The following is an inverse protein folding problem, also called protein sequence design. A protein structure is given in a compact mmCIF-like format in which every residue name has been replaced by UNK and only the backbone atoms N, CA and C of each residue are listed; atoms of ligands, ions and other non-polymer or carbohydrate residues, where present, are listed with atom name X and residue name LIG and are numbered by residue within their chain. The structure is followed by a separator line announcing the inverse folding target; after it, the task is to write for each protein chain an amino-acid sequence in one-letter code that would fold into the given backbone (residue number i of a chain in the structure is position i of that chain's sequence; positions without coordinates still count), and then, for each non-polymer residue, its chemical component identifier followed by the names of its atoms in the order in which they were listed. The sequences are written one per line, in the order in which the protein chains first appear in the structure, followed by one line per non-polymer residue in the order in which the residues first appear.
data_IF_521442131829
#
_entry.id   IF_521442131829
#
_cell.length_a   1.000
_cell.length_b   1.000
_cell.length_c   1.000
_cell.angle_alpha   90.00
_cell.angle_beta   90.00
_cell.angle_gamma   90.00
#
_symmetry.space_group_name_H-M   'P 1'
#
loop_
_entity.id
_entity.type
_entity.pdbx_description
1 polymer ?
#
# COMPACT_ATOMS: atom_id res chain seq x y z
N UNK A 1 -14.13 -29.50 -31.63
CA UNK A 1 -13.38 -31.04 -30.09
C UNK A 1 -11.46 -31.19 -30.64
N UNK A 2 -11.99 -31.53 -31.48
CA UNK A 2 -10.57 -32.61 -32.44
C UNK A 2 -9.79 -31.11 -32.63
N UNK A 3 -10.09 -30.05 -33.32
CA UNK A 3 -9.21 -29.23 -33.51
C UNK A 3 -9.18 -28.24 -32.67
N UNK A 4 -9.35 -28.13 -31.25
CA UNK A 4 -8.99 -27.66 -29.64
C UNK A 4 -7.46 -28.69 -29.28
N UNK A 5 -7.77 -29.98 -29.45
CA UNK A 5 -7.35 -30.94 -29.49
C UNK A 5 -5.65 -30.82 -30.44
N UNK A 6 -6.13 -30.40 -31.08
CA UNK A 6 -4.63 -30.62 -32.18
C UNK A 6 -4.35 -29.18 -31.89
N UNK A 7 -4.55 -28.21 -31.50
CA UNK A 7 -3.67 -26.27 -31.41
C UNK A 7 -3.48 -26.48 -29.87
N UNK A 8 -4.18 -27.59 -28.80
CA UNK A 8 -2.91 -27.72 -27.73
C UNK A 8 -2.28 -28.71 -27.71
N UNK A 9 -2.22 -29.79 -28.63
CA UNK A 9 -0.78 -30.94 -28.77
C UNK A 9 0.29 -29.94 -29.75
N UNK A 10 -0.18 -29.35 -30.51
CA UNK A 10 0.82 -28.31 -31.30
C UNK A 10 1.43 -27.38 -29.98
N UNK A 11 0.88 -26.57 -29.29
CA UNK A 11 1.77 -25.84 -28.43
C UNK A 11 2.63 -26.41 -27.11
N UNK A 12 2.06 -27.81 -27.19
CA UNK A 12 3.18 -28.63 -25.84
C UNK A 12 4.06 -29.14 -27.05
N UNK A 13 4.14 -29.34 -28.25
CA UNK A 13 5.23 -29.98 -29.19
C UNK A 13 6.45 -28.51 -29.36
N UNK A 14 5.83 -26.96 -29.50
CA UNK A 14 6.44 -25.88 -29.62
C UNK A 14 7.04 -25.73 -28.21
N UNK A 15 6.42 -26.22 -27.55
CA UNK A 15 6.61 -25.79 -26.48
C UNK A 15 7.91 -26.74 -25.78
N UNK A 16 7.79 -27.84 -25.88
CA UNK A 16 8.89 -28.58 -26.15
C UNK A 16 9.93 -28.23 -26.40
N UNK A 17 9.42 -27.97 -28.10
CA UNK A 17 10.58 -27.42 -28.99
C UNK A 17 11.62 -26.78 -28.39
N UNK A 18 10.75 -25.57 -27.99
CA UNK A 18 11.44 -24.66 -27.52
C UNK A 18 12.21 -24.68 -26.05
N UNK A 19 11.61 -25.33 -25.40
CA UNK A 19 12.36 -25.87 -23.95
C UNK A 19 13.50 -27.10 -24.31
N UNK A 20 13.59 -27.57 -25.13
CA UNK A 20 14.85 -28.45 -26.05
C UNK A 20 15.90 -28.09 -26.50
N UNK A 21 15.83 -27.03 -27.55
CA UNK A 21 16.56 -26.08 -28.63
C UNK A 21 17.08 -25.40 -27.23
N UNK A 22 16.12 -24.45 -26.06
CA UNK A 22 16.78 -23.93 -25.05
C UNK A 22 17.90 -24.88 -24.16
N UNK A 23 17.61 -25.63 -23.96
CA UNK A 23 18.49 -26.51 -23.08
C UNK A 23 19.99 -26.83 -23.95
N UNK A 24 19.43 -27.04 -25.17
CA UNK A 24 21.00 -27.71 -25.85
C UNK A 24 21.68 -26.40 -26.37
N UNK A 25 21.24 -24.94 -26.09
CA UNK A 25 22.03 -24.36 -26.65
C UNK A 25 22.69 -23.33 -25.02
N UNK A 26 21.78 -23.26 -23.99
CA UNK A 26 22.22 -22.51 -23.00
C UNK A 26 22.91 -23.50 -21.77
N UNK A 27 23.62 -23.39 -21.52
CA UNK A 27 24.48 -23.92 -20.07
C UNK A 27 23.88 -23.56 -19.06
N UNK A 28 23.54 -24.34 -17.52
CA UNK A 28 22.97 -24.20 -16.94
C UNK A 28 22.95 -22.89 -15.80
N UNK A 29 24.84 -22.66 -16.09
CA UNK A 29 24.79 -21.23 -15.22
C UNK A 29 24.15 -20.10 -15.79
N UNK A 30 24.27 -20.05 -17.20
CA UNK A 30 23.35 -19.12 -17.72
C UNK A 30 21.79 -18.96 -17.18
N UNK A 31 21.87 -20.08 -17.15
CA UNK A 31 20.25 -20.23 -16.62
C UNK A 31 19.33 -19.31 -16.43
N UNK A 32 20.60 -19.57 -14.53
CA UNK A 32 20.27 -18.26 -13.69
C UNK A 32 20.31 -17.25 -14.33
N UNK A 33 21.36 -16.72 -14.88
CA UNK A 33 21.67 -15.57 -15.00
C UNK A 33 20.66 -14.63 -16.32
N UNK A 34 20.08 -15.68 -17.08
CA UNK A 34 18.72 -15.54 -18.31
C UNK A 34 17.74 -15.21 -17.13
N UNK A 35 17.08 -16.07 -16.64
CA UNK A 35 16.24 -15.98 -15.27
C UNK A 35 16.64 -14.81 -14.87
N UNK A 36 17.23 -14.51 -14.10
CA UNK A 36 17.98 -13.58 -13.16
C UNK A 36 17.84 -11.97 -13.97
N UNK A 37 18.03 -12.10 -15.59
CA UNK A 37 18.42 -10.67 -16.59
C UNK A 37 17.01 -10.61 -17.04
N UNK A 38 15.49 -11.45 -17.32
CA UNK A 38 14.36 -11.58 -17.29
C UNK A 38 13.59 -10.98 -16.10
N UNK A 39 13.84 -11.18 -15.24
CA UNK A 39 13.45 -10.57 -13.79
C UNK A 39 13.66 -9.46 -13.65
N UNK A 40 15.17 -9.31 -13.82
CA UNK A 40 15.71 -7.50 -13.66
C UNK A 40 14.74 -6.74 -15.28
N UNK A 41 15.09 -7.08 -16.02
CA UNK A 41 14.56 -6.72 -17.03
C UNK A 41 12.93 -6.40 -16.95
N UNK A 42 11.92 -7.55 -15.95
CA UNK A 42 10.47 -7.38 -15.92
C UNK A 42 10.43 -6.37 -14.90
N UNK A 43 11.49 -6.50 -13.82
CA UNK A 43 11.44 -5.17 -13.14
C UNK A 43 11.91 -3.88 -13.32
N UNK A 44 12.74 -3.70 -14.72
CA UNK A 44 13.46 -2.86 -14.68
C UNK A 44 11.79 -1.91 -15.97
N UNK A 45 11.59 -3.17 -16.56
CA UNK A 45 10.02 -2.52 -17.48
C UNK A 45 8.83 -1.72 -17.02
N UNK A 46 8.76 -2.71 -15.53
CA UNK A 46 8.20 -2.60 -14.81
C UNK A 46 8.25 -1.10 -14.07
N UNK A 47 9.14 -0.77 -13.85
CA UNK A 47 9.90 0.70 -13.81
C UNK A 47 9.17 1.83 -14.17
N UNK A 48 9.24 1.50 -15.80
CA UNK A 48 9.27 2.28 -17.02
C UNK A 48 7.86 2.70 -16.68
N UNK A 49 6.88 1.54 -17.11
CA UNK A 49 5.47 1.60 -17.76
C UNK A 49 4.72 0.80 -16.12
N UNK A 50 4.35 1.04 -15.11
CA UNK A 50 3.60 0.05 -13.77
C UNK A 50 2.24 0.27 -14.09
N UNK A 51 1.62 1.26 -15.05
CA UNK A 51 0.53 1.63 -15.04
C UNK A 51 -0.12 0.89 -16.37
N UNK A 52 -0.45 0.43 -17.11
CA UNK A 52 -0.98 -0.03 -18.45
C UNK A 52 -1.18 -1.75 -18.58
N UNK A 53 0.16 -2.62 -18.23
CA UNK A 53 0.26 -4.14 -18.94
C UNK A 53 0.30 -5.33 -17.61
N UNK A 54 0.56 -4.45 -16.25
CA UNK A 54 1.29 -6.07 -15.41
C UNK A 54 0.19 -6.08 -14.80
N UNK A 55 -0.30 -7.33 -14.52
CA UNK A 55 -1.40 -7.92 -14.13
C UNK A 55 -0.94 -7.71 -12.09
N UNK A 56 -2.38 -7.11 -11.18
CA UNK A 56 -1.65 -6.67 -10.04
C UNK A 56 -1.00 -8.34 -9.53
N UNK A 57 -1.54 -9.20 -9.73
CA UNK A 57 -1.31 -10.58 -9.16
C UNK A 57 0.24 -11.15 -9.30
N UNK A 58 0.64 -10.64 -10.77
CA UNK A 58 1.94 -10.64 -11.18
C UNK A 58 2.80 -9.86 -9.94
N UNK A 59 2.55 -8.71 -9.98
CA UNK A 59 3.26 -7.85 -9.19
C UNK A 59 3.78 -8.42 -7.74
N UNK A 60 1.98 -8.75 -7.10
CA UNK A 60 2.27 -9.35 -5.44
C UNK A 60 3.40 -10.51 -5.84
N UNK A 61 2.90 -11.64 -6.84
CA UNK A 61 4.44 -12.34 -6.94
C UNK A 61 5.92 -12.15 -6.64
N UNK A 62 5.92 -10.77 -7.47
CA UNK A 62 7.33 -10.14 -7.19
C UNK A 62 7.72 -9.36 -5.94
N UNK A 63 6.72 -8.95 -5.61
CA UNK A 63 6.82 -8.09 -4.14
C UNK A 63 6.77 -9.26 -2.87
N UNK A 64 6.37 -10.52 -3.11
CA UNK A 64 6.39 -11.41 -1.98
C UNK A 64 7.58 -11.76 -1.26
N UNK A 65 8.49 -11.62 -1.91
CA UNK A 65 10.19 -11.95 -1.21
C UNK A 65 10.55 -10.84 0.08
N UNK A 66 9.54 -9.64 -0.93
CA UNK A 66 9.84 -8.33 0.49
C UNK A 66 9.26 -7.86 1.45
N UNK A 67 8.02 -8.81 1.36
CA UNK A 67 7.04 -8.92 2.37
C UNK A 67 7.45 -9.72 3.50
N UNK A 68 8.04 -9.53 5.21
CA UNK A 68 8.20 -10.10 6.21
C UNK A 68 7.87 -11.87 6.13
N UNK A 69 6.43 -12.20 5.94
CA UNK A 69 6.24 -13.33 5.72
C UNK A 69 6.11 -14.47 4.55
N UNK A 70 6.81 -13.42 3.72
CA UNK A 70 6.63 -13.68 2.01
C UNK A 70 8.44 -14.43 2.02
N UNK A 71 9.28 -13.69 2.55
CA UNK A 71 10.82 -13.87 2.52
C UNK A 71 10.95 -15.28 3.84
N UNK A 72 9.96 -15.49 4.18
CA UNK A 72 9.89 -16.45 5.16
C UNK A 72 9.87 -17.40 4.82
N UNK A 73 8.98 -17.19 4.12
CA UNK A 73 8.15 -18.98 3.58
C UNK A 73 9.18 -19.10 2.07
N UNK A 74 9.94 -18.01 1.46
CA UNK A 74 10.71 -18.62 -0.13
C UNK A 74 12.03 -19.11 1.17
N UNK A 75 12.26 -19.03 2.19
CA UNK A 75 13.29 -19.46 3.12
C UNK A 75 13.30 -20.58 3.31
N UNK A 76 11.77 -21.13 3.89
CA UNK A 76 11.64 -22.17 4.48
C UNK A 76 11.15 -23.03 2.83
N UNK A 77 10.65 -22.98 2.07
CA UNK A 77 11.06 -23.41 0.82
C UNK A 77 12.36 -23.78 0.14
N UNK A 78 13.56 -22.79 0.12
CA UNK A 78 14.79 -23.05 -0.21
C UNK A 78 15.09 -24.21 0.68
N UNK A 79 14.80 -24.29 2.08
CA UNK A 79 15.29 -25.54 3.36
C UNK A 79 14.61 -26.18 2.90
N UNK A 80 13.08 -26.83 2.74
CA UNK A 80 12.44 -27.85 1.86
C UNK A 80 13.36 -28.36 0.33
N UNK A 81 13.47 -27.76 -0.41
CA UNK A 81 13.98 -28.09 -1.43
C UNK A 81 15.37 -28.55 -1.21
N UNK A 82 16.43 -27.92 -0.27
CA UNK A 82 17.12 -28.96 0.18
C UNK A 82 17.53 -29.56 0.68
N UNK A 83 16.26 -30.49 1.98
CA UNK A 83 16.44 -31.51 2.38
C UNK A 83 15.74 -32.83 1.32
N UNK A 84 15.07 -32.41 0.08
CA UNK A 84 14.47 -32.99 -0.79
C UNK A 84 15.75 -33.54 -1.92
N UNK A 85 16.66 -32.78 -1.96
CA UNK A 85 17.72 -32.76 -2.82
C UNK A 85 19.45 -33.11 -2.23
N UNK A 86 19.11 -32.94 -1.20
CA UNK A 86 20.59 -33.04 -0.37
C UNK A 86 20.78 -33.04 1.47
N UNK A 87 21.40 -33.75 1.92
CA UNK A 87 21.57 -34.20 3.27
C UNK A 87 22.46 -32.87 3.89
N UNK A 88 22.51 -31.57 3.34
CA UNK A 88 23.65 -31.06 4.13
C UNK A 88 23.09 -30.35 5.12
N UNK A 89 23.26 -30.26 6.68
CA UNK A 89 22.76 -30.19 7.77
C UNK A 89 22.94 -28.51 8.21
N UNK A 90 24.20 -28.20 7.69
CA UNK A 90 25.10 -27.22 8.14
C UNK A 90 23.78 -25.63 7.99
N UNK A 91 23.66 -25.85 6.32
CA UNK A 91 23.15 -24.39 5.49
C UNK A 91 21.79 -25.06 5.84
N UNK A 92 21.07 -26.53 5.57
CA UNK A 92 19.72 -25.82 6.58
C UNK A 92 18.83 -25.68 7.23
N UNK A 93 19.95 -26.35 8.36
CA UNK A 93 20.31 -25.19 9.35
C UNK A 93 19.92 -23.97 9.52
N UNK A 94 21.19 -22.80 8.93
CA UNK A 94 20.78 -21.86 8.91
C UNK A 94 19.82 -21.23 8.39
N UNK A 95 19.18 -21.53 7.65
CA UNK A 95 18.28 -21.28 6.68
C UNK A 95 16.93 -21.00 7.46
N UNK A 96 16.78 -22.39 8.23
CA UNK A 96 15.45 -22.82 9.17
C UNK A 96 15.95 -21.65 9.96
N UNK A 97 16.91 -21.43 10.77
CA UNK A 97 16.87 -20.56 11.68
C UNK A 97 16.96 -19.05 11.26
N UNK A 98 16.86 -18.81 10.52
CA UNK A 98 17.17 -17.32 9.73
C UNK A 98 15.20 -16.77 9.83
N UNK A 99 15.33 -18.09 9.12
CA UNK A 99 13.29 -18.15 8.85
C UNK A 99 12.87 -17.78 9.94
N UNK A 100 13.00 -18.66 10.73
CA UNK A 100 12.65 -18.64 12.47
C UNK A 100 12.61 -17.31 13.09
N UNK A 101 13.68 -17.14 12.90
CA UNK A 101 14.48 -15.46 13.63
C UNK A 101 13.93 -14.56 13.05
N UNK A 102 14.01 -14.17 11.86
CA UNK A 102 13.20 -13.18 11.01
C UNK A 102 11.76 -13.23 11.40
N UNK A 103 10.82 -14.15 11.11
CA UNK A 103 9.81 -14.30 11.59
C UNK A 103 9.04 -13.73 12.93
N UNK A 104 10.14 -14.73 14.01
CA UNK A 104 10.25 -14.45 15.27
C UNK A 104 10.13 -12.61 15.65
N UNK A 105 11.45 -12.28 14.92
CA UNK A 105 11.81 -10.69 15.20
C UNK A 105 10.36 -9.64 14.72
N UNK A 106 10.09 -10.23 13.60
CA UNK A 106 9.00 -9.00 12.36
C UNK A 106 7.81 -9.37 13.79
N UNK A 107 7.24 -10.00 13.92
CA UNK A 107 5.51 -10.69 14.54
C UNK A 107 5.89 -10.11 16.36
N UNK A 108 7.32 -9.60 16.81
CA UNK A 108 7.33 -9.60 17.79
C UNK A 108 6.99 -8.02 18.16
N UNK A 109 6.02 -7.48 18.80
CA UNK A 109 5.22 -6.05 19.74
C UNK A 109 6.20 -5.38 19.85
N UNK A 110 7.59 -5.64 20.94
CA UNK A 110 8.83 -4.51 21.10
C UNK A 110 9.32 -4.15 19.72
N UNK A 111 9.08 -4.97 18.64
CA UNK A 111 9.80 -4.86 17.28
C UNK A 111 9.12 -4.27 16.34
N UNK A 112 7.92 -4.64 16.50
CA UNK A 112 7.39 -3.66 15.65
C UNK A 112 6.77 -2.60 16.22
N UNK A 113 6.50 -1.60 17.37
CA UNK A 113 6.10 -0.60 17.89
C UNK A 113 7.19 0.10 18.09
N UNK A 114 8.22 -0.25 17.89
CA UNK A 114 9.71 0.40 17.57
C UNK A 114 10.04 0.74 16.38
N UNK A 115 9.74 0.01 14.95
CA UNK A 115 9.99 0.06 13.70
C UNK A 115 8.60 1.19 13.38
N UNK A 116 7.26 1.18 13.83
CA UNK A 116 6.31 1.77 13.66
C UNK A 116 6.59 3.48 14.06
N UNK A 117 6.66 3.14 15.27
CA UNK A 117 7.04 4.94 15.89
C UNK A 117 7.57 5.38 14.92
N UNK A 118 8.92 4.87 14.51
CA UNK A 118 10.27 5.44 13.23
C UNK A 118 9.83 6.23 12.99
N UNK A 119 8.67 5.26 11.96
CA UNK A 119 8.08 5.83 10.97
C UNK A 119 6.89 6.57 10.95
N UNK A 120 6.14 6.41 11.65
CA UNK A 120 4.83 7.78 12.24
C UNK A 120 5.59 8.89 13.05
N UNK A 121 6.63 8.94 13.34
CA UNK A 121 6.58 10.04 14.38
C UNK A 121 6.88 11.70 13.79
N UNK A 122 6.40 12.17 12.59
CA UNK A 122 6.61 12.58 11.68
C UNK A 122 5.10 12.75 11.50
N UNK A 123 4.75 11.83 11.32
CA UNK A 123 2.97 12.20 11.18
C UNK A 123 2.57 12.46 12.51
N UNK A 124 2.70 11.84 13.78
CA UNK A 124 2.31 12.27 14.84
C UNK A 124 2.44 13.71 15.21
N UNK A 125 3.78 14.32 14.77
CA UNK A 125 4.20 15.74 14.51
C UNK A 125 3.39 16.39 13.71
N UNK A 126 2.74 16.29 12.84
CA UNK A 126 2.00 16.92 11.72
C UNK A 126 0.58 16.89 12.41
N UNK A 127 0.04 15.89 12.59
CA UNK A 127 -1.00 16.05 13.49
C UNK A 127 -1.58 16.70 14.78
N UNK A 128 -0.46 17.20 15.47
CA UNK A 128 -0.62 18.37 16.47
C UNK A 128 -0.55 19.45 15.98
N UNK A 129 0.54 19.86 14.62
CA UNK A 129 0.26 21.12 13.87
C UNK A 129 -0.94 21.16 13.40
N UNK A 130 -1.26 22.55 13.22
CA UNK A 130 -2.74 23.25 12.79
C UNK A 130 -3.69 22.89 12.98
N UNK A 131 -4.09 22.65 14.01
CA UNK A 131 -5.31 22.55 14.83
C UNK A 131 -6.16 23.01 14.77
N UNK A 132 -6.06 24.70 14.31
CA UNK A 132 -7.17 25.69 13.68
C UNK A 132 -7.05 26.22 12.36
N UNK A 133 -6.34 25.70 11.59
CA UNK A 133 -6.42 25.83 9.94
C UNK A 133 -8.14 25.73 9.67
N UNK A 134 -8.23 27.01 8.79
CA UNK A 134 -9.48 26.38 8.46
C UNK A 134 -8.94 26.21 7.02
N UNK A 135 -9.74 25.79 6.30
CA UNK A 135 -9.61 25.15 4.40
C UNK A 135 -11.12 24.88 3.92
N UNK A 136 -10.93 25.23 2.18
CA UNK A 136 -11.75 25.03 1.44
C UNK A 136 -12.06 23.66 1.30
N UNK A 137 -11.11 22.69 1.25
CA UNK A 137 -10.74 21.05 0.49
C UNK A 137 -10.31 20.59 1.69
N UNK A 138 -10.67 18.83 1.45
CA UNK A 138 -10.21 17.85 2.51
C UNK A 138 -10.33 17.18 1.12
N UNK A 139 -9.10 16.02 1.68
CA UNK A 139 -8.93 15.47 0.44
C UNK A 139 -8.76 14.43 1.11
N UNK A 140 -9.65 12.96 0.43
CA UNK A 140 -9.07 11.83 1.53
C UNK A 140 -8.52 10.63 0.12
N UNK A 141 -8.10 10.18 0.94
CA UNK A 141 -7.24 8.49 0.38
C UNK A 141 -7.58 7.88 1.07
N UNK A 142 -8.69 7.05 0.20
CA UNK A 142 -9.44 5.80 0.53
C UNK A 142 -9.41 4.97 0.28
N UNK A 143 -8.31 4.69 -0.37
CA UNK A 143 -8.03 3.01 -0.79
C UNK A 143 -8.44 2.00 0.40
N UNK A 144 -8.52 1.07 0.11
CA UNK A 144 -9.21 -0.86 1.02
C UNK A 144 -9.59 -0.20 2.16
N UNK A 145 -10.78 1.20 2.33
CA UNK A 145 -11.16 1.26 3.82
C UNK A 145 -12.49 0.93 3.88
N UNK A 146 -12.74 0.59 2.56
CA UNK A 146 -14.34 -0.40 2.63
C UNK A 146 -14.14 -1.82 2.16
N UNK A 147 -15.46 -2.77 2.72
CA UNK A 147 -15.62 -3.90 2.07
C UNK A 147 -16.33 -4.09 0.81
N UNK A 148 -16.67 -4.89 0.16
CA UNK A 148 -17.71 -5.39 -1.01
C UNK A 148 -18.80 -5.58 0.11
N UNK A 149 -20.09 -4.86 -0.13
CA UNK A 149 -21.46 -5.47 0.27
C UNK A 149 -21.75 -6.39 -0.25
N UNK A 150 -22.00 -7.38 0.92
CA UNK A 150 -22.72 -8.50 0.17
C UNK A 150 -24.18 -8.14 -0.69
N UNK A 151 -25.09 -9.03 -1.62
CA UNK A 151 -26.09 -8.62 -2.46
C UNK A 151 -27.34 -8.54 -1.31
N UNK A 152 -28.02 -7.32 -0.75
CA UNK A 152 -29.26 -7.04 -0.04
C UNK A 152 -28.85 -6.55 0.95
N UNK A 153 -27.39 -6.14 1.43
CA UNK A 153 -26.56 -5.65 2.75
C UNK A 153 -26.93 -4.01 2.30
N UNK A 154 -27.49 -3.29 3.31
CA UNK A 154 -27.16 -1.77 2.77
C UNK A 154 -26.66 -0.78 3.67
N UNK A 155 -25.52 -1.97 4.57
CA UNK A 155 -24.86 -1.60 5.71
C UNK A 155 -23.14 -1.37 4.97
N UNK A 156 -22.60 -0.30 4.45
CA UNK A 156 -21.23 -0.10 4.75
C UNK A 156 -20.58 -0.69 5.83
N UNK A 157 -19.07 -1.53 4.95
CA UNK A 157 -18.72 -2.26 6.01
C UNK A 157 -17.39 -2.08 5.65
N UNK A 158 -16.61 -1.50 6.83
CA UNK A 158 -15.30 -0.94 6.97
C UNK A 158 -14.07 -1.63 7.51
N UNK A 159 -12.93 -1.52 6.37
CA UNK A 159 -12.17 -2.51 6.39
C UNK A 159 -11.37 -1.80 7.97
N UNK A 160 -10.09 -2.40 8.25
CA UNK A 160 -8.92 -2.06 9.35
C UNK A 160 -8.24 -1.01 9.35
N UNK A 161 -8.73 -0.14 8.06
CA UNK A 161 -8.07 1.12 7.56
C UNK A 161 -9.41 2.42 7.34
N UNK A 162 -10.14 1.98 7.92
CA UNK A 162 -11.54 2.44 8.06
C UNK A 162 -11.70 3.68 8.84
N UNK A 163 -10.54 3.63 9.52
CA UNK A 163 -10.38 5.22 10.36
C UNK A 163 -10.06 6.46 9.45
N UNK A 164 -9.93 6.76 8.33
CA UNK A 164 -9.67 7.48 7.42
C UNK A 164 -10.77 7.81 7.33
N UNK A 165 -12.34 7.17 7.16
CA UNK A 165 -13.54 7.87 6.85
C UNK A 165 -14.38 9.00 8.22
N UNK A 166 -13.80 7.58 9.16
CA UNK A 166 -14.31 8.39 10.38
C UNK A 166 -13.65 9.76 10.45
N UNK A 167 -12.29 10.14 10.72
CA UNK A 167 -11.83 10.85 10.61
C UNK A 167 -11.87 12.36 9.78
N UNK A 168 -12.25 11.72 8.17
CA UNK A 168 -12.74 12.55 7.17
C UNK A 168 -14.16 13.27 7.68
N UNK A 169 -15.04 12.61 7.77
CA UNK A 169 -16.37 13.12 8.20
C UNK A 169 -16.35 13.77 10.03
N UNK A 170 -15.42 13.61 11.17
CA UNK A 170 -15.33 14.67 11.73
C UNK A 170 -14.43 15.82 11.70
N UNK A 171 -13.07 15.96 10.37
CA UNK A 171 -12.31 17.19 10.03
C UNK A 171 -13.83 17.78 9.02
N UNK A 172 -14.67 17.37 8.56
CA UNK A 172 -15.97 17.88 7.58
C UNK A 172 -16.55 18.96 8.90
N UNK A 173 -17.40 18.14 10.17
CA UNK A 173 -17.63 18.69 10.97
C UNK A 173 -17.28 20.06 11.59
N UNK A 174 -16.07 20.12 11.84
CA UNK A 174 -14.99 21.25 12.57
C UNK A 174 -14.92 22.20 11.35
N UNK A 175 -14.76 22.15 9.99
CA UNK A 175 -14.90 22.83 9.43
C UNK A 175 -16.30 23.34 8.56
N UNK A 176 -16.95 22.66 9.02
CA UNK A 176 -18.33 22.50 8.07
C UNK A 176 -18.67 24.30 8.30
N UNK A 177 -18.43 25.33 8.93
CA UNK A 177 -18.52 26.99 9.16
C UNK A 177 -17.90 27.35 7.41
N UNK A 178 -16.75 26.49 6.84
CA UNK A 178 -16.44 26.90 5.32
C UNK A 178 -16.93 25.45 4.38
N UNK A 179 -18.25 25.07 4.51
CA UNK A 179 -18.72 24.37 3.66
C UNK A 179 -17.26 23.68 2.66
N UNK A 180 -16.25 22.94 3.33
CA UNK A 180 -15.20 22.31 2.82
C UNK A 180 -15.77 21.14 1.72
N UNK A 181 -15.08 21.74 -0.06
CA UNK A 181 -15.32 20.27 -0.54
C UNK A 181 -14.64 18.67 -0.30
N UNK A 182 -15.12 17.84 -0.40
CA UNK A 182 -14.38 16.92 0.01
C UNK A 182 -14.15 15.79 -1.03
N UNK A 183 -12.86 15.40 -1.55
CA UNK A 183 -12.62 15.03 -2.62
C UNK A 183 -12.00 13.35 -2.19
N UNK A 184 -12.67 12.39 -2.54
CA UNK A 184 -12.68 11.18 -2.77
C UNK A 184 -11.57 10.20 -3.19
N UNK A 185 -10.41 10.03 -3.59
CA UNK A 185 -9.69 9.20 -3.94
C UNK A 185 -9.42 7.75 -3.61
N UNK A 186 -10.48 6.94 -4.13
CA UNK A 186 -10.42 5.21 -3.31
C UNK A 186 -9.66 4.45 -4.83
N UNK A 187 -9.69 4.91 -6.45
CA UNK A 187 -9.51 4.18 -7.69
C UNK A 187 -10.82 2.75 -7.55
N UNK A 188 -10.31 1.93 -7.67
CA UNK A 188 -11.02 0.60 -8.39
C UNK A 188 -10.46 -0.68 -7.19
N UNK A 189 -11.65 -1.35 -6.75
CA UNK A 189 -11.04 -2.40 -6.27
C UNK A 189 -11.12 -3.63 -7.03
N UNK A 190 -9.28 -3.42 -6.97
CA UNK A 190 -8.71 -4.82 -8.00
C UNK A 190 -8.91 -6.28 -7.86
N UNK A 191 -9.28 -6.43 -6.91
CA UNK A 191 -9.61 -7.94 -7.03
C UNK A 191 -11.11 -8.47 -6.99
N UNK A 192 -12.45 -8.16 -7.53
CA UNK A 192 -13.88 -8.07 -7.83
C UNK A 192 -14.13 -8.14 -9.37
N UNK A 193 -14.48 -9.00 -9.71
CA UNK A 193 -14.94 -8.77 -10.90
C UNK A 193 -16.09 -8.94 -11.01
N UNK A 194 -17.32 -7.95 -11.56
CA UNK A 194 -18.59 -7.21 -11.03
C UNK A 194 -18.81 -6.39 -11.53
N UNK A 195 -20.27 -5.88 -11.64
CA UNK A 195 -20.93 -4.49 -12.24
C UNK A 195 -19.84 -3.47 -11.36
N UNK A 196 -19.71 -2.36 -12.60
CA UNK A 196 -18.86 -1.11 -11.78
C UNK A 196 -19.28 -0.37 -11.05
N UNK A 197 -20.59 -1.00 -10.48
CA UNK A 197 -20.70 -0.35 -8.87
C UNK A 197 -20.43 -0.89 -7.69
N UNK A 198 -20.29 -2.46 -8.12
CA UNK A 198 -19.49 -2.77 -6.73
C UNK A 198 -17.98 -2.46 -7.23
N UNK A 199 -17.13 -2.19 -8.16
CA UNK A 199 -15.58 -2.19 -8.53
C UNK A 199 -15.51 -0.52 -7.74
N UNK A 200 -16.18 0.52 -7.80
CA UNK A 200 -15.98 1.74 -7.14
C UNK A 200 -16.00 1.92 -5.71
N UNK A 201 -15.05 1.53 -4.69
CA UNK A 201 -14.95 2.28 -3.91
C UNK A 201 -15.41 3.50 -3.07
N UNK A 202 -15.33 4.23 -4.14
CA UNK A 202 -15.35 5.87 -3.57
C UNK A 202 -16.89 5.88 -3.82
N UNK A 203 -18.09 5.23 -4.49
CA UNK A 203 -18.90 5.37 -3.76
C UNK A 203 -19.83 4.73 -2.65
N UNK A 204 -18.60 3.54 -2.25
CA UNK A 204 -19.28 3.26 -0.61
C UNK A 204 -18.72 4.07 0.39
N UNK A 205 -17.74 5.24 0.17
CA UNK A 205 -17.36 6.04 1.36
C UNK A 205 -18.09 7.37 0.95
N UNK A 206 -18.69 7.57 -0.27
CA UNK A 206 -19.45 8.72 -0.36
C UNK A 206 -20.78 8.33 0.13
N UNK A 207 -21.88 7.30 0.25
CA UNK A 207 -22.69 7.03 1.18
C UNK A 207 -22.23 6.96 2.79
N UNK A 208 -21.22 6.41 3.19
CA UNK A 208 -20.54 6.51 4.15
C UNK A 208 -20.48 7.83 4.56
N UNK A 209 -20.11 8.72 4.39
CA UNK A 209 -19.90 10.00 4.23
C UNK A 209 -21.01 10.91 4.31
N UNK A 210 -22.00 10.46 3.88
CA UNK A 210 -23.37 11.04 4.07
C UNK A 210 -23.91 10.70 4.96
N UNK A 211 -24.31 9.50 5.25
CA UNK A 211 -24.04 9.16 6.92
C UNK A 211 -24.17 9.86 8.05
N UNK A 212 -22.69 9.94 8.17
CA UNK A 212 -22.21 10.92 8.76
C UNK A 212 -22.80 12.44 8.91
N UNK A 213 -23.16 12.87 7.73
CA UNK A 213 -23.79 14.75 7.87
C UNK A 213 -22.83 15.24 7.09
N UNK A 214 -21.97 14.51 5.73
CA UNK A 214 -20.98 15.39 4.86
C UNK A 214 -22.09 15.34 3.90
N UNK A 215 -22.69 16.71 3.08
CA UNK A 215 -23.70 16.72 1.66
C UNK A 215 -23.50 16.28 0.55
N UNK A 216 -24.02 15.35 0.47
CA UNK A 216 -23.76 14.69 -1.10
C UNK A 216 -23.11 16.25 -2.39
N UNK A 217 -23.73 17.29 -2.06
CA UNK A 217 -23.16 18.48 -2.77
C UNK A 217 -21.69 19.05 -2.48
N UNK A 218 -21.44 18.32 -1.38
CA UNK A 218 -19.86 18.91 -0.88
C UNK A 218 -18.72 17.76 -1.35
N UNK A 219 -19.50 16.44 -1.57
CA UNK A 219 -18.18 15.23 -2.07
C UNK A 219 -18.55 15.60 -3.37
N UNK A 220 -16.87 15.00 -4.01
CA UNK A 220 -16.68 14.62 -5.25
C UNK A 220 -15.44 13.01 -5.27
N UNK A 221 -15.80 12.61 -5.91
CA UNK A 221 -15.34 11.22 -6.45
C UNK A 221 -14.17 11.00 -7.18
N UNK A 222 -13.26 10.94 -7.19
CA UNK A 222 -12.34 9.90 -7.97
C UNK A 222 -11.93 8.54 -8.02
N UNK A 223 -12.78 7.87 -8.95
CA UNK A 223 -12.96 6.94 -9.07
C UNK A 223 -11.46 5.91 -9.70
N UNK A 224 -10.91 6.48 -10.51
CA UNK A 224 -10.37 5.86 -11.64
C UNK A 224 -8.43 5.84 -11.14
N UNK A 225 -8.50 6.66 -10.11
CA UNK A 225 -6.84 6.83 -9.65
C UNK A 225 -6.34 5.38 -8.82
N UNK A 226 -5.82 4.41 -8.89
CA UNK A 226 -5.04 3.45 -8.21
C UNK A 226 -4.22 3.75 -7.40
N UNK A 227 -3.59 5.27 -7.39
CA UNK A 227 -2.40 4.96 -6.50
C UNK A 227 -2.02 6.93 -5.91
N UNK A 228 -1.43 6.76 -5.13
CA UNK A 228 -1.12 8.31 -4.17
C UNK A 228 -0.96 9.67 -6.09
N UNK A 229 0.15 8.81 -6.68
CA UNK A 229 0.51 9.79 -7.51
C UNK A 229 -0.34 10.31 -8.98
N UNK A 230 -1.42 9.18 -9.12
CA UNK A 230 -2.76 9.52 -9.87
C UNK A 230 -3.34 10.29 -9.55
N UNK A 231 -3.94 9.94 -8.03
CA UNK A 231 -4.51 10.73 -6.96
C UNK A 231 -4.37 11.98 -6.82
N UNK A 232 -3.04 12.18 -7.00
CA UNK A 232 -2.66 13.63 -6.66
C UNK A 232 -2.73 14.74 -7.73
N UNK A 233 -2.26 14.04 -9.18
CA UNK A 233 -2.57 14.98 -10.26
C UNK A 233 -4.37 14.65 -10.94
N UNK A 234 -5.02 13.99 -10.26
CA UNK A 234 -6.89 14.26 -10.44
C UNK A 234 -6.71 15.27 -9.57
N UNK A 235 -6.73 14.85 -8.30
CA UNK A 235 -7.30 16.58 -7.40
C UNK A 235 -6.46 17.77 -7.37
N UNK A 236 -5.22 17.80 -8.18
CA UNK A 236 -4.98 18.65 -8.90
C UNK A 236 -5.49 19.04 -9.76
N UNK A 237 -5.88 18.57 -11.08
CA UNK A 237 -7.07 19.12 -11.78
C UNK A 237 -8.05 19.32 -11.95
N UNK A 238 -9.02 18.68 -10.44
CA UNK A 238 -10.10 19.05 -9.94
C UNK A 238 -9.83 20.67 -9.51
N UNK A 239 -8.81 21.14 -8.81
CA UNK A 239 -8.67 21.98 -8.08
C UNK A 239 -8.21 22.91 -9.12
N UNK A 240 -7.97 22.67 -9.95
CA UNK A 240 -7.71 23.91 -11.16
C UNK A 240 -8.92 24.06 -12.06
N UNK A 241 -10.04 23.53 -12.32
CA UNK A 241 -10.98 23.18 -12.80
C UNK A 241 -11.95 24.17 -11.74
N UNK A 242 -11.98 23.77 -10.72
CA UNK A 242 -12.50 25.18 -9.72
C UNK A 242 -12.01 26.18 -9.25
N UNK A 243 -10.82 26.36 -9.54
CA UNK A 243 -9.82 27.73 -9.47
C UNK A 243 -9.62 27.86 -7.48
N UNK A 244 -9.06 26.68 -7.49
CA UNK A 244 -8.68 26.33 -6.16
C UNK A 244 -7.61 25.93 -5.83
N UNK A 245 -6.49 25.70 -6.91
CA UNK A 245 -4.57 24.89 -7.14
C UNK A 245 -4.19 25.89 -5.75
N UNK A 246 -4.32 26.89 -5.94
CA UNK A 246 -3.47 27.52 -4.89
C UNK A 246 -4.33 27.57 -3.63
N UNK A 247 -4.84 26.80 -3.17
CA UNK A 247 -5.88 26.72 -1.67
C UNK A 247 -4.98 25.68 -0.69
N UNK A 248 -5.33 25.85 0.48
CA UNK A 248 -4.85 24.97 0.86
C UNK A 248 -5.79 23.81 1.14
N UNK A 249 -5.60 22.33 1.22
CA UNK A 249 -6.18 21.61 1.30
C UNK A 249 -5.31 20.88 2.59
N UNK A 250 -6.55 19.74 3.12
CA UNK A 250 -6.21 19.16 4.41
C UNK A 250 -6.34 17.51 3.46
N UNK A 251 -4.75 16.87 3.34
CA UNK A 251 -4.88 15.82 2.78
C UNK A 251 -4.78 14.69 4.23
N UNK A 252 -6.06 13.45 4.51
CA UNK A 252 -6.29 12.45 5.02
C UNK A 252 -6.30 11.08 4.38
N UNK A 253 -5.27 10.87 5.42
CA UNK A 253 -4.53 9.14 4.92
C UNK A 253 -3.61 8.17 6.03
N UNK A 254 -3.57 7.49 5.96
CA UNK A 254 -3.02 6.61 7.05
C UNK A 254 -1.83 7.28 7.60
N UNK A 255 -1.36 7.33 8.95
CA UNK A 255 0.13 8.13 9.73
C UNK A 255 1.30 7.27 8.99
N UNK A 256 1.12 6.14 8.40
CA UNK A 256 2.39 5.06 7.61
C UNK A 256 2.16 6.06 6.41
N UNK A 257 1.15 6.08 5.91
CA UNK A 257 0.60 6.55 3.97
C UNK A 257 1.60 7.90 3.84
N UNK A 258 1.35 8.83 5.76
CA UNK A 258 1.19 10.34 5.05
C UNK A 258 2.50 10.79 4.68
N UNK A 259 3.81 10.46 4.75
CA UNK A 259 4.99 11.08 4.64
C UNK A 259 5.43 10.85 3.29
N UNK A 260 4.52 9.63 2.10
CA UNK A 260 4.82 9.74 0.56
C UNK A 260 3.67 10.57 0.15
N UNK A 261 2.48 10.35 0.90
CA UNK A 261 1.24 11.55 0.25
C UNK A 261 1.61 12.52 0.49
N UNK A 262 1.78 13.24 1.08
CA UNK A 262 2.38 14.51 1.56
C UNK A 262 3.38 15.39 1.04
N UNK A 263 4.43 14.46 0.48
CA UNK A 263 5.76 14.86 -0.36
C UNK A 263 4.87 14.82 -1.72
N UNK A 264 4.37 14.03 -2.49
CA UNK A 264 4.03 13.59 -3.43
C UNK A 264 2.90 14.33 -3.84
N UNK A 265 2.18 15.22 -3.32
CA UNK A 265 0.83 16.40 -3.39
C UNK A 265 1.98 17.60 -3.82
N UNK A 266 2.92 17.75 -2.15
CA UNK A 266 3.96 18.73 -2.35
C UNK A 266 4.84 19.01 -3.72
N UNK A 267 5.16 17.97 -4.62
CA UNK A 267 5.94 17.69 -5.86
C UNK A 267 5.20 18.32 -7.07
N UNK A 268 4.00 18.27 -6.50
CA UNK A 268 2.95 18.72 -7.62
C UNK A 268 2.42 20.53 -7.23
N UNK A 269 3.10 20.82 -6.38
CA UNK A 269 2.97 22.17 -6.02
C UNK A 269 1.45 22.61 -5.48
N UNK A 270 0.76 21.61 -4.99
CA UNK A 270 -0.31 21.63 -3.78
C UNK A 270 0.07 21.83 -2.45
N UNK A 271 -0.30 23.14 -1.97
CA UNK A 271 0.00 23.88 -0.44
C UNK A 271 -1.22 22.96 0.39
N UNK A 272 -0.45 21.64 1.02
CA UNK A 272 -0.87 20.45 1.68
C UNK A 272 -0.76 20.68 3.36
N UNK A 273 -1.58 20.10 4.14
CA UNK A 273 -1.96 20.79 5.57
C UNK A 273 -1.90 18.74 5.75
N UNK A 274 -0.83 18.07 6.83
CA UNK A 274 -1.50 16.76 6.62
C UNK A 274 -2.09 16.86 7.47
N UNK A 275 -2.95 15.93 7.61
CA UNK A 275 -4.14 15.10 8.91
C UNK A 275 -4.32 13.60 8.72
N UNK A 276 -2.94 13.14 9.02
CA UNK A 276 -2.92 11.63 9.19
C UNK A 276 -3.71 11.00 10.23
N UNK A 277 -4.25 9.58 10.10
CA UNK A 277 -4.87 9.19 11.27
C UNK A 277 -4.49 7.31 11.13
N UNK A 278 -5.00 5.97 11.51
CA UNK A 278 -5.02 4.98 11.92
C UNK A 278 -3.30 4.55 12.05
N UNK A 279 -2.70 5.26 13.24
CA UNK A 279 -1.29 4.94 14.12
C UNK A 279 -1.71 3.61 14.55
N UNK A 280 -0.25 3.12 14.38
CA UNK A 280 -0.08 1.67 15.10
C UNK A 280 0.56 1.76 16.32
N UNK A 281 1.09 3.14 16.49
CA UNK A 281 2.29 3.45 17.89
C UNK A 281 1.36 4.23 18.52
N UNK A 282 1.66 4.24 19.49
CA UNK A 282 1.12 5.33 20.67
C UNK A 282 2.64 6.65 20.88
N UNK A 283 1.24 7.64 20.45
CA UNK A 283 2.50 8.86 20.46
C UNK A 283 2.75 9.18 21.69
N UNK A 284 4.11 9.19 22.19
CA UNK A 284 4.77 9.49 22.67
C UNK A 284 5.36 10.20 23.53
N UNK A 285 4.31 11.08 23.45
CA UNK A 285 4.54 13.03 23.86
C UNK A 285 3.66 12.76 25.22
N UNK A 286 3.34 11.91 25.53
CA UNK A 286 3.08 12.19 26.56
C UNK A 286 3.92 11.29 28.12
N UNK A 287 4.20 11.84 28.62
CA UNK A 287 5.49 11.56 29.41
C UNK A 287 4.87 10.22 30.83
N UNK A 288 3.01 10.65 30.59
CA UNK A 288 2.30 9.59 31.87
C UNK A 288 2.19 8.34 30.84
N UNK A 289 2.04 8.20 29.74
CA UNK A 289 1.70 7.29 28.99
C UNK A 289 3.10 6.31 27.95
N UNK A 290 3.98 6.22 28.53
CA UNK A 290 5.24 5.53 28.25
C UNK A 290 4.57 3.82 28.23
N UNK A 291 4.70 3.33 27.18
CA UNK A 291 4.24 1.72 27.10
C UNK A 291 5.36 1.10 27.94
N UNK A 292 4.91 0.06 29.32
CA UNK A 292 5.48 -0.16 30.18
C UNK A 292 5.82 -1.48 29.32
N UNK A 293 7.25 -2.38 28.60
CA UNK A 293 7.86 -3.15 28.51
C UNK A 293 7.19 -4.32 29.43
N UNK A 294 5.80 -5.49 28.92
CA UNK A 294 5.66 -6.45 29.54
C UNK A 294 6.39 -7.70 28.94
N UNK A 295 6.23 -8.72 29.86
CA UNK A 295 7.22 -9.82 29.15
C UNK A 295 6.07 -10.84 28.18
N UNK A 296 4.88 -9.97 28.21
CA UNK A 296 4.14 -10.25 27.28
C UNK A 296 4.42 -9.86 25.77
N UNK A 297 4.94 -8.50 25.81
CA UNK A 297 5.24 -7.98 24.49
C UNK A 297 6.51 -8.94 23.84
N UNK A 298 7.04 -9.94 24.32
CA UNK A 298 8.06 -10.77 23.32
C UNK A 298 7.18 -11.95 22.93
N UNK A 299 5.67 -12.31 23.18
CA UNK A 299 5.32 -12.84 22.45
C UNK A 299 4.80 -12.77 20.91
N UNK A 300 4.94 -13.10 19.77
CA UNK A 300 4.63 -12.94 18.49
C UNK A 300 3.05 -12.66 18.61
N UNK A 301 2.55 -11.92 17.57
CA UNK A 301 1.70 -11.44 17.56
C UNK A 301 0.91 -11.29 15.53
N UNK A 302 -0.26 -11.56 15.33
CA UNK A 302 -0.99 -11.23 13.61
C UNK A 302 -0.70 -9.88 13.60
N UNK A 303 -1.21 -9.38 14.23
CA UNK A 303 -1.13 -7.41 15.03
C UNK A 303 0.32 -6.65 14.34
N UNK A 304 0.95 -7.34 15.10
CA UNK A 304 2.92 -6.80 14.98
C UNK A 304 3.22 -7.24 13.66
N UNK A 305 2.82 -8.37 12.97
CA UNK A 305 3.21 -8.97 11.81
C UNK A 305 2.79 -8.21 10.92
N UNK A 306 1.23 -7.61 10.70
CA UNK A 306 0.73 -6.75 9.90
C UNK A 306 1.46 -5.11 9.87
N UNK A 307 1.55 -5.07 11.30
CA UNK A 307 1.78 -3.16 11.29
C UNK A 307 3.46 -3.24 10.76
N UNK A 308 3.96 -4.13 10.82
CA UNK A 308 5.53 -3.93 10.06
C UNK A 308 5.57 -4.59 8.86
N UNK A 309 4.66 -4.96 8.60
CA UNK A 309 4.54 -5.79 7.06
C UNK A 309 3.93 -4.20 6.19
N UNK A 310 3.06 -3.15 6.81
CA UNK A 310 2.06 -2.20 6.61
C UNK A 310 3.69 -1.03 6.40
N UNK A 311 4.28 -0.85 7.08
CA UNK A 311 5.63 0.01 7.51
C UNK A 311 6.62 -0.49 5.79
N UNK A 312 7.02 -1.98 5.71
CA UNK A 312 7.88 -2.22 4.88
C UNK A 312 7.41 -1.76 3.24
N UNK A 313 5.69 -2.68 3.02
CA UNK A 313 5.43 -1.84 2.02
C UNK A 313 5.18 -0.40 1.63
N UNK A 314 5.28 0.24 2.33
CA UNK A 314 5.05 1.82 2.56
C UNK A 314 6.81 2.48 2.58
N UNK A 315 7.72 1.84 2.92
CA UNK A 315 9.13 1.91 2.82
C UNK A 315 9.56 1.21 1.03
N UNK A 316 8.93 0.02 0.85
CA UNK A 316 9.43 -0.02 -0.96
C UNK A 316 8.45 1.07 -1.73
N UNK A 317 7.44 1.30 -1.30
CA UNK A 317 6.74 2.65 -2.22
C UNK A 317 6.72 3.93 -2.26
N UNK A 318 7.56 4.17 -1.11
CA UNK A 318 8.59 5.63 -1.08
C UNK A 318 9.94 5.74 -1.71
N UNK A 319 10.60 4.43 -1.13
CA UNK A 319 11.79 3.93 -2.46
C UNK A 319 11.39 4.63 -3.97
N UNK A 320 9.87 3.77 -4.51
CA UNK A 320 10.10 3.73 -5.89
C UNK A 320 9.12 4.90 -6.40
N UNK A 321 8.56 5.61 -5.50
CA UNK A 321 8.26 7.06 -5.59
C UNK A 321 9.52 8.18 -5.61
N UNK A 322 10.48 7.45 -4.64
CA UNK A 322 11.71 8.68 -4.87
C UNK A 322 12.34 7.98 -6.11
N UNK A 323 12.61 7.43 -6.37
CA UNK A 323 13.54 6.77 -7.88
C UNK A 323 12.92 7.13 -8.95
N UNK A 324 11.42 6.99 -9.45
CA UNK A 324 10.44 7.80 -10.10
C UNK A 324 10.51 9.35 -10.20
N UNK A 325 10.71 10.39 -9.12
CA UNK A 325 10.89 11.15 -9.43
C UNK A 325 9.61 11.97 -8.85
N UNK A 326 8.55 10.89 -8.42
CA UNK A 326 7.30 11.83 -7.99
C UNK A 326 6.90 12.07 -6.50
N UNK A 327 8.26 12.51 -5.78
CA UNK A 327 7.93 12.93 -4.58
C UNK A 327 8.53 13.97 -4.71
N UNK A 328 8.87 15.15 -3.92
CA UNK A 328 9.76 16.24 -3.54
C UNK A 328 11.13 15.75 -2.81
N UNK A 329 12.21 15.83 -2.98
CA UNK A 329 13.56 15.28 -1.69
C UNK A 329 13.50 15.99 -0.43
N UNK A 330 13.01 16.87 -0.52
CA UNK A 330 12.68 17.13 0.95
C UNK A 330 12.40 16.73 2.41
N UNK A 331 13.46 15.48 2.74
CA UNK A 331 12.56 14.62 3.30
C UNK A 331 12.12 15.37 4.82
N UNK A 332 12.20 17.02 5.00
CA UNK A 332 12.38 17.53 6.12
C UNK A 332 10.52 17.21 6.25
N UNK A 333 10.83 16.42 7.59
CA UNK A 333 9.10 16.24 8.17
C UNK A 333 8.70 17.17 8.34
N UNK A 334 7.56 17.44 7.33
CA UNK A 334 6.54 18.03 7.73
C UNK A 334 6.24 19.79 7.87
N UNK A 335 7.72 20.24 7.87
CA UNK A 335 8.25 21.43 8.93
C UNK A 335 8.06 22.55 7.44
N UNK A 336 7.33 22.71 6.49
CA UNK A 336 7.15 23.51 6.38
C UNK A 336 5.68 24.29 5.83
#
# INVERSE_FOLDING_TARGET
MILLLIRVLLWLVVGYLIYWLFLKFIPKSLFAAFGGAVLLTIMVLSFYEPSQNIPESVWQFFILPFKPLGIALCLLLVALVNILKTSKDKFLKIILSSSFLLLLLLSTPVFSQQLVQLYENGSAAAAKRNQNIQVPVIVLLGQETTRVNLPGGTQIQLTDRGDRLLYTAQLYQEQARNNPLVIISAGVRQNFDGSEKLRFEAQDIETFLEQRGVPETAIVRDEKSPNIRSSAKRVLKLLEERQLQNQQIMLVTSAINMARSYLTFKRLGLNVIAKPTDFYSFAQDNDQLKPQFRGTDLIPSISSLTATTRVIEDLFGTIYYFLRGWMSLDFGFYIG
#
